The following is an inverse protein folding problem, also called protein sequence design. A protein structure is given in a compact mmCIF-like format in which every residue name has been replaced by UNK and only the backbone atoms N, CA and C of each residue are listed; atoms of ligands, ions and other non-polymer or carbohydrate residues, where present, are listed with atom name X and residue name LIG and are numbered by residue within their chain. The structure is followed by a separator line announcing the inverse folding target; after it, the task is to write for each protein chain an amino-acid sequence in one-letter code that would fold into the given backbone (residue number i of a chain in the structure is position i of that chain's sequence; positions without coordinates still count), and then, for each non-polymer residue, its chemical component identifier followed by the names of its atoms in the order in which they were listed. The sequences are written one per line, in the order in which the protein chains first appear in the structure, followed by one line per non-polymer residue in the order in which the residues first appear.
data_IF_193028539489
#
_entry.id   IF_193028539489
#
_cell.length_a   1.000
_cell.length_b   1.000
_cell.length_c   1.000
_cell.angle_alpha   90.00
_cell.angle_beta   90.00
_cell.angle_gamma   90.00
#
_symmetry.space_group_name_H-M   'P 1'
#
loop_
_entity.id
_entity.type
_entity.pdbx_description
1 polymer ?
#
# COMPACT_ATOMS: atom_id res chain seq x y z
N UNK A 1 24.54 -46.43 38.05
CA UNK A 1 25.81 -46.73 37.85
C UNK A 1 26.67 -45.08 37.77
N UNK A 2 27.78 -45.19 38.34
CA UNK A 2 28.63 -44.28 39.09
C UNK A 2 29.47 -43.70 37.32
N UNK A 3 29.50 -43.09 37.42
CA UNK A 3 30.21 -41.50 36.29
C UNK A 3 31.36 -41.99 36.82
N UNK A 4 32.05 -42.51 35.55
CA UNK A 4 33.40 -42.81 35.71
C UNK A 4 34.49 -41.30 35.74
N UNK A 5 35.53 -41.34 36.89
CA UNK A 5 35.78 -39.80 36.43
C UNK A 5 36.97 -39.18 35.65
N UNK A 6 36.62 -38.06 35.37
CA UNK A 6 37.17 -37.14 34.17
C UNK A 6 38.07 -37.22 33.96
N UNK A 7 39.48 -37.82 33.91
CA UNK A 7 40.79 -37.30 33.53
C UNK A 7 40.70 -35.75 33.46
N UNK A 8 41.26 -35.15 34.45
CA UNK A 8 41.89 -34.09 34.67
C UNK A 8 42.35 -33.60 33.36
N UNK A 9 42.33 -32.51 33.10
CA UNK A 9 42.23 -31.36 31.51
C UNK A 9 44.00 -31.36 31.61
N UNK A 10 44.50 -31.16 30.66
CA UNK A 10 45.76 -30.10 30.66
C UNK A 10 45.60 -29.16 30.09
N UNK A 11 46.31 -28.04 31.27
CA UNK A 11 45.75 -26.64 30.70
C UNK A 11 47.06 -26.33 29.44
N UNK A 12 46.86 -25.90 28.74
CA UNK A 12 48.09 -25.89 27.54
C UNK A 12 49.12 -24.64 27.59
N UNK A 13 48.79 -23.89 28.47
CA UNK A 13 50.19 -23.01 29.23
C UNK A 13 50.57 -24.20 30.01
N UNK A 14 50.53 -24.63 30.58
CA UNK A 14 51.30 -25.38 31.88
C UNK A 14 52.16 -26.56 31.46
N UNK A 15 51.37 -26.79 30.26
CA UNK A 15 51.84 -28.92 30.15
C UNK A 15 51.71 -29.75 30.79
N UNK A 16 51.36 -29.54 32.06
CA UNK A 16 50.59 -30.54 32.66
C UNK A 16 49.08 -29.82 33.26
N UNK A 17 48.64 -30.88 34.02
CA UNK A 17 47.44 -31.02 34.84
C UNK A 17 47.52 -29.85 35.94
N UNK A 18 46.66 -28.72 35.81
CA UNK A 18 46.51 -27.72 37.04
C UNK A 18 45.94 -28.31 38.58
N UNK A 19 47.15 -27.77 39.36
CA UNK A 19 46.44 -28.11 40.60
C UNK A 19 45.45 -27.19 41.15
N UNK A 20 44.45 -27.97 42.22
CA UNK A 20 43.19 -27.27 42.47
C UNK A 20 43.25 -25.69 42.89
N UNK A 21 44.44 -25.46 43.41
CA UNK A 21 44.49 -23.90 43.66
C UNK A 21 44.96 -23.13 42.69
N UNK A 22 45.69 -23.75 41.59
CA UNK A 22 45.86 -22.91 40.15
C UNK A 22 44.58 -22.66 39.30
N UNK A 23 43.79 -23.63 39.44
CA UNK A 23 42.53 -23.59 38.82
C UNK A 23 41.61 -22.34 39.38
N UNK A 24 41.80 -22.83 41.34
CA UNK A 24 40.89 -21.87 42.10
C UNK A 24 41.19 -20.07 41.64
N UNK A 25 42.51 -19.97 41.41
CA UNK A 25 43.09 -19.00 41.32
C UNK A 25 42.36 -18.00 39.44
N UNK A 26 42.78 -19.21 38.97
CA UNK A 26 42.20 -18.82 37.55
C UNK A 26 40.69 -18.87 37.51
N UNK A 27 40.06 -18.92 38.43
CA UNK A 27 38.09 -18.84 38.39
C UNK A 27 38.25 -17.70 39.14
N UNK A 28 39.10 -17.78 40.11
CA UNK A 28 39.02 -16.02 41.11
C UNK A 28 39.07 -14.97 39.77
N UNK A 29 40.38 -15.01 39.27
CA UNK A 29 40.74 -14.07 38.16
C UNK A 29 40.06 -13.64 37.46
N UNK A 30 39.38 -14.88 36.35
CA UNK A 30 38.23 -14.36 35.37
C UNK A 30 36.92 -14.01 36.09
N UNK A 31 36.56 -14.23 37.22
CA UNK A 31 35.39 -13.62 37.71
C UNK A 31 35.65 -12.33 38.39
N UNK A 32 37.10 -11.82 38.73
CA UNK A 32 37.14 -10.55 38.70
C UNK A 32 37.51 -9.49 37.59
N UNK A 33 37.79 -10.07 36.34
CA UNK A 33 37.64 -9.40 34.98
C UNK A 33 36.51 -9.36 34.44
N UNK A 34 35.20 -10.67 34.92
CA UNK A 34 34.64 -10.65 34.34
C UNK A 34 33.38 -9.66 35.20
N UNK A 35 33.87 -8.98 36.71
CA UNK A 35 33.31 -7.87 37.13
C UNK A 35 33.65 -6.72 36.86
N UNK A 36 34.88 -6.72 36.62
CA UNK A 36 35.59 -5.16 35.92
C UNK A 36 35.07 -4.65 34.51
N UNK A 37 34.71 -5.92 33.79
CA UNK A 37 34.26 -5.80 32.14
C UNK A 37 32.64 -4.71 32.62
N UNK A 38 31.51 -5.33 33.16
CA UNK A 38 30.65 -4.93 33.91
C UNK A 38 30.18 -3.63 34.27
N UNK A 39 31.61 -2.66 34.57
CA UNK A 39 31.39 -1.40 35.04
C UNK A 39 30.38 -0.52 34.36
N UNK A 40 29.75 0.52 35.09
CA UNK A 40 28.82 1.52 35.14
C UNK A 40 29.52 2.20 33.41
N UNK A 41 30.75 2.50 33.88
CA UNK A 41 31.60 2.77 32.64
C UNK A 41 31.50 2.57 31.44
N UNK A 42 31.89 1.29 31.40
CA UNK A 42 31.77 0.55 30.19
C UNK A 42 30.43 0.43 29.40
N UNK A 43 29.46 0.45 30.29
CA UNK A 43 28.04 0.94 29.66
C UNK A 43 27.68 2.07 29.20
N UNK A 44 28.13 3.05 29.95
CA UNK A 44 28.05 4.51 29.21
C UNK A 44 28.95 4.72 27.89
N UNK A 45 30.14 3.83 27.91
CA UNK A 45 30.62 4.26 26.59
C UNK A 45 30.19 3.24 25.58
N UNK A 46 29.55 1.91 25.88
CA UNK A 46 28.61 1.59 24.79
C UNK A 46 27.54 2.06 24.29
N UNK A 47 27.07 2.64 25.31
CA UNK A 47 25.34 3.98 25.26
C UNK A 47 26.11 4.59 23.83
N UNK A 48 27.29 5.47 24.40
CA UNK A 48 27.99 6.73 23.77
C UNK A 48 28.33 6.35 22.20
N UNK A 49 28.64 5.15 22.08
CA UNK A 49 29.59 4.57 20.45
C UNK A 49 27.68 4.27 19.86
N UNK A 50 27.08 3.38 20.11
CA UNK A 50 25.75 3.24 20.03
C UNK A 50 24.67 4.58 19.73
N UNK A 51 24.93 5.92 20.13
CA UNK A 51 24.15 6.92 20.03
C UNK A 51 25.45 7.18 18.84
N UNK A 52 26.02 7.42 18.87
CA UNK A 52 27.34 8.44 17.87
C UNK A 52 27.15 7.58 16.40
N UNK A 53 27.02 6.27 16.19
CA UNK A 53 26.41 5.14 14.94
C UNK A 53 25.26 5.64 14.36
N UNK A 54 24.27 5.84 15.43
CA UNK A 54 22.50 6.22 15.20
C UNK A 54 22.67 7.71 14.38
N UNK A 55 23.48 8.68 15.27
CA UNK A 55 23.61 10.02 14.87
C UNK A 55 24.31 10.37 13.38
N UNK A 56 25.54 9.29 12.88
CA UNK A 56 25.88 9.20 11.76
C UNK A 56 24.95 8.71 10.96
N UNK A 57 24.33 7.65 11.01
CA UNK A 57 23.07 7.37 10.17
C UNK A 57 22.38 8.06 10.45
N UNK A 58 22.12 8.66 11.16
CA UNK A 58 20.79 10.35 11.35
C UNK A 58 21.41 11.00 9.88
N UNK A 59 22.27 11.75 10.22
CA UNK A 59 22.95 12.67 9.68
C UNK A 59 23.20 12.37 7.31
N UNK A 60 23.83 11.54 7.76
CA UNK A 60 24.62 10.92 6.75
C UNK A 60 23.65 10.11 5.59
N UNK A 61 22.86 10.31 6.44
CA UNK A 61 21.30 9.49 5.19
C UNK A 61 20.96 10.96 4.90
N UNK A 62 20.51 11.30 3.40
CA UNK A 62 19.89 12.22 3.06
C UNK A 62 18.76 11.93 2.93
N UNK A 63 17.82 12.79 3.55
CA UNK A 63 16.62 12.70 3.69
C UNK A 63 16.44 13.57 2.72
N UNK A 64 16.50 13.05 1.19
CA UNK A 64 15.73 13.21 -0.07
C UNK A 64 14.22 13.95 0.48
N UNK A 65 14.11 15.50 0.13
CA UNK A 65 12.33 16.11 -0.35
C UNK A 65 12.30 14.66 -1.63
N UNK A 66 11.41 14.29 -0.98
CA UNK A 66 10.88 13.64 -2.60
C UNK A 66 9.79 14.41 -3.07
N UNK A 67 10.53 14.75 -3.86
CA UNK A 67 9.72 15.26 -5.34
C UNK A 67 8.71 14.88 -5.72
N UNK A 68 7.46 15.38 -5.72
CA UNK A 68 6.49 14.61 -5.66
C UNK A 68 6.41 14.23 -7.21
N UNK A 69 6.33 13.23 -7.33
CA UNK A 69 6.33 12.26 -8.94
C UNK A 69 5.35 13.55 -9.77
N UNK A 70 5.89 13.87 -10.96
CA UNK A 70 4.61 14.05 -11.93
C UNK A 70 3.83 13.50 -11.86
N UNK A 71 2.21 14.40 -11.66
CA UNK A 71 0.86 13.77 -11.98
C UNK A 71 0.74 13.26 -13.21
N UNK A 72 -0.11 12.36 -13.72
CA UNK A 72 -0.20 12.01 -15.47
C UNK A 72 -1.29 12.71 -15.61
N UNK A 73 -1.18 13.63 -16.76
CA UNK A 73 -2.23 13.53 -17.70
C UNK A 73 -3.10 12.78 -18.44
N UNK A 74 -3.92 12.92 -17.58
CA UNK A 74 -5.55 11.64 -17.42
C UNK A 74 -5.95 12.30 -18.86
N UNK A 75 -5.80 13.05 -19.34
CA UNK A 75 -6.34 13.41 -20.89
C UNK A 75 -5.68 13.04 -21.64
N UNK A 76 -4.65 13.34 -21.74
CA UNK A 76 -3.49 12.84 -23.02
C UNK A 76 -3.24 10.85 -22.87
N UNK A 77 -3.45 10.47 -21.21
CA UNK A 77 -3.30 9.29 -21.83
C UNK A 77 -4.78 8.42 -22.49
N UNK A 78 -5.90 9.22 -22.12
CA UNK A 78 -7.13 8.71 -22.54
C UNK A 78 -7.00 8.78 -24.06
N UNK A 79 -6.65 9.52 -24.53
CA UNK A 79 -6.59 10.21 -26.36
C UNK A 79 -5.80 8.48 -26.58
N UNK A 80 -4.68 8.50 -26.25
CA UNK A 80 -3.76 6.97 -26.41
C UNK A 80 -3.88 5.76 -26.61
N UNK A 81 -5.14 5.90 -25.39
CA UNK A 81 -5.80 4.67 -24.86
C UNK A 81 -6.63 4.20 -26.05
N UNK A 82 -7.62 6.12 -26.29
CA UNK A 82 -8.27 5.78 -27.42
C UNK A 82 -7.95 5.02 -28.74
N UNK A 83 -6.77 5.80 -29.13
CA UNK A 83 -6.80 5.33 -30.69
C UNK A 83 -6.21 4.09 -30.76
N UNK A 84 -5.63 3.89 -29.22
CA UNK A 84 -5.00 2.14 -29.48
C UNK A 84 -6.22 1.22 -29.70
N UNK A 85 -7.26 1.57 -28.93
CA UNK A 85 -8.37 0.52 -28.36
C UNK A 85 -9.45 0.68 -29.84
N UNK A 86 -9.51 1.71 -30.42
CA UNK A 86 -10.49 2.44 -31.29
C UNK A 86 -11.80 2.08 -30.76
N UNK A 87 -11.90 3.60 -29.62
CA UNK A 87 -12.64 3.14 -28.81
C UNK A 87 -13.24 4.69 -28.13
N UNK A 88 -14.55 5.25 -27.78
CA UNK A 88 -14.61 6.27 -26.76
C UNK A 88 -14.28 5.59 -25.66
N UNK A 89 -13.20 6.21 -24.95
CA UNK A 89 -12.70 6.34 -23.54
C UNK A 89 -13.05 8.01 -22.72
N UNK A 90 -13.58 7.33 -21.28
CA UNK A 90 -14.40 8.73 -20.53
C UNK A 90 -13.41 9.05 -19.93
N UNK A 91 -12.97 10.65 -19.86
CA UNK A 91 -12.34 11.08 -19.05
C UNK A 91 -12.97 11.70 -17.55
N UNK A 92 -12.53 11.24 -16.41
CA UNK A 92 -13.58 11.80 -15.36
C UNK A 92 -12.79 13.48 -15.00
N UNK A 93 -14.18 14.26 -14.69
CA UNK A 93 -12.97 15.46 -14.51
C UNK A 93 -13.22 15.91 -12.89
N UNK A 94 -11.93 15.24 -12.64
CA UNK A 94 -11.96 15.49 -11.13
C UNK A 94 -11.45 17.04 -10.77
N UNK A 95 -11.74 17.19 -9.49
CA UNK A 95 -11.12 18.86 -9.09
C UNK A 95 -9.57 18.91 -9.11
N UNK A 96 -9.45 20.52 -9.89
CA UNK A 96 -7.96 20.19 -9.78
C UNK A 96 -6.85 20.16 -8.34
N UNK A 97 -7.76 20.46 -6.96
CA UNK A 97 -7.01 19.85 -5.80
C UNK A 97 -6.86 18.45 -5.65
N UNK A 98 -7.56 17.49 -6.46
CA UNK A 98 -7.50 16.08 -5.83
C UNK A 98 -6.32 15.52 -6.97
N UNK A 99 -5.28 15.22 -6.10
CA UNK A 99 -4.19 14.43 -6.76
C UNK A 99 -3.68 13.06 -7.48
N UNK A 100 -3.63 12.92 -8.81
CA UNK A 100 -3.93 11.87 -9.73
C UNK A 100 -2.63 11.41 -9.51
N UNK A 101 -3.25 9.71 -8.89
CA UNK A 101 -1.85 9.32 -8.89
C UNK A 101 -1.96 8.29 -10.01
N UNK A 102 -2.90 7.48 -10.40
CA UNK A 102 -2.20 7.24 -11.67
C UNK A 102 -3.23 7.38 -13.16
N UNK A 103 -3.16 7.13 -14.14
CA UNK A 103 -3.99 7.12 -15.34
C UNK A 103 -3.52 5.56 -16.48
N UNK A 104 -3.94 4.88 -16.54
CA UNK A 104 -3.65 3.92 -17.45
C UNK A 104 -4.63 2.70 -17.95
N UNK A 105 -4.55 2.10 -18.94
CA UNK A 105 -5.28 0.75 -19.31
C UNK A 105 -4.29 -0.58 -19.08
N UNK A 106 -4.95 -1.67 -17.84
CA UNK A 106 -5.03 -2.95 -17.84
C UNK A 106 -5.34 -3.39 -19.18
N UNK A 107 -4.32 -4.11 -19.63
CA UNK A 107 -4.65 -4.94 -20.88
C UNK A 107 -4.95 -6.37 -20.44
N UNK A 108 -6.06 -6.54 -19.53
CA UNK A 108 -6.69 -8.04 -18.78
C UNK A 108 -7.65 -8.31 -20.09
N UNK A 109 -8.52 -9.08 -19.60
CA UNK A 109 -10.08 -9.45 -19.76
C UNK A 109 -10.97 -9.29 -19.35
N UNK A 110 -12.18 -8.71 -19.58
CA UNK A 110 -12.05 -7.35 -20.04
C UNK A 110 -10.72 -6.16 -19.78
N UNK A 111 -10.48 -5.68 -20.99
CA UNK A 111 -9.40 -4.36 -20.68
C UNK A 111 -10.23 -3.55 -19.95
N UNK A 112 -9.30 -2.51 -18.91
CA UNK A 112 -9.75 -2.04 -17.96
C UNK A 112 -8.83 -0.33 -18.04
N UNK A 113 -10.10 0.63 -18.77
CA UNK A 113 -9.41 1.85 -18.31
C UNK A 113 -9.47 2.32 -17.40
N UNK A 114 -8.25 2.93 -16.00
CA UNK A 114 -8.35 3.26 -14.75
C UNK A 114 -7.94 4.32 -14.54
N UNK A 115 -8.16 5.61 -13.61
CA UNK A 115 -7.89 6.48 -13.28
C UNK A 115 -7.88 6.71 -11.65
N UNK A 116 -6.86 7.00 -10.59
CA UNK A 116 -6.75 6.59 -9.28
C UNK A 116 -6.88 8.38 -9.04
N UNK A 117 -7.38 8.69 -7.83
CA UNK A 117 -7.47 9.78 -7.46
C UNK A 117 -7.14 9.16 -5.70
N UNK A 118 -5.94 10.39 -5.00
CA UNK A 118 -5.70 10.00 -3.42
C UNK A 118 -5.46 12.08 -3.32
N UNK A 119 -5.48 12.06 -1.71
CA UNK A 119 -5.40 13.40 -1.51
C UNK A 119 -6.55 14.07 -1.56
N UNK A 120 -7.78 13.74 -1.64
CA UNK A 120 -8.97 14.46 -1.77
C UNK A 120 -8.98 15.19 -0.63
N UNK A 121 -9.23 16.81 -0.81
CA UNK A 121 -9.66 17.15 0.33
C UNK A 121 -10.77 17.07 1.11
N UNK A 122 -10.59 17.36 2.37
CA UNK A 122 -11.67 16.95 3.52
C UNK A 122 -11.93 15.44 3.74
N UNK A 123 -11.29 14.33 2.94
CA UNK A 123 -11.70 13.22 2.90
C UNK A 123 -10.28 12.35 3.71
N UNK A 124 -9.58 12.94 3.73
CA UNK A 124 -8.49 12.84 4.83
C UNK A 124 -7.60 11.48 3.78
N UNK A 125 -7.79 10.61 4.10
CA UNK A 125 -6.50 9.30 3.29
C UNK A 125 -7.42 8.43 2.31
N UNK A 126 -8.53 9.39 2.05
CA UNK A 126 -9.03 8.21 1.22
C UNK A 126 -9.02 8.36 -0.33
N UNK A 127 -9.48 7.36 -0.94
CA UNK A 127 -9.33 7.25 -2.42
C UNK A 127 -10.17 7.01 -3.27
N UNK A 128 -10.28 7.23 -4.34
CA UNK A 128 -11.62 6.99 -5.53
C UNK A 128 -10.74 6.59 -6.60
N UNK A 129 -11.34 5.82 -7.42
CA UNK A 129 -10.90 4.91 -8.65
C UNK A 129 -11.97 5.14 -9.49
N UNK A 130 -11.62 5.70 -10.59
CA UNK A 130 -12.57 5.61 -11.47
C UNK A 130 -11.99 4.19 -12.74
N UNK A 131 -13.11 3.47 -13.63
CA UNK A 131 -12.75 2.47 -14.05
C UNK A 131 -14.07 2.36 -15.16
N UNK A 132 -13.21 2.10 -16.37
CA UNK A 132 -13.86 1.98 -17.61
C UNK A 132 -13.56 0.58 -17.64
N UNK A 133 -14.23 -0.58 -18.39
CA UNK A 133 -13.98 -1.62 -18.51
C UNK A 133 -14.80 -2.23 -20.01
N UNK A 134 -13.92 -2.31 -20.87
CA UNK A 134 -14.47 -2.33 -22.33
C UNK A 134 -15.39 -3.84 -22.55
N UNK A 135 -16.30 -3.92 -22.93
CA UNK A 135 -16.84 -4.85 -23.34
C UNK A 135 -17.34 -5.73 -22.28
N UNK A 136 -17.60 -4.88 -21.33
CA UNK A 136 -18.02 -5.76 -19.77
C UNK A 136 -19.29 -5.08 -19.41
N UNK A 137 -20.03 -5.78 -18.39
CA UNK A 137 -21.19 -5.65 -17.77
C UNK A 137 -21.04 -6.03 -16.08
N UNK A 138 -21.92 -5.88 -15.08
CA UNK A 138 -22.51 -5.53 -13.63
C UNK A 138 -21.61 -6.57 -13.06
N UNK A 139 -21.06 -8.28 -13.82
CA UNK A 139 -20.66 -9.44 -13.54
C UNK A 139 -19.07 -8.88 -13.00
N UNK A 140 -18.74 -8.21 -14.02
CA UNK A 140 -17.08 -7.44 -13.96
C UNK A 140 -17.35 -7.25 -12.84
N UNK A 141 -17.88 -5.81 -12.24
CA UNK A 141 -18.16 -4.99 -11.20
C UNK A 141 -18.63 -5.75 -9.92
N UNK A 142 -19.21 -6.94 -9.88
CA UNK A 142 -19.11 -7.58 -9.07
C UNK A 142 -17.89 -8.71 -8.49
N UNK A 143 -17.01 -8.84 -9.81
CA UNK A 143 -15.58 -9.44 -9.28
C UNK A 143 -15.11 -8.36 -8.83
N UNK A 144 -15.15 -7.05 -9.05
CA UNK A 144 -13.87 -6.18 -8.56
C UNK A 144 -14.32 -5.60 -7.10
N UNK A 145 -15.48 -5.83 -6.93
CA UNK A 145 -16.16 -5.79 -5.54
C UNK A 145 -16.28 -6.90 -4.73
N UNK A 146 -15.82 -8.04 -5.11
CA UNK A 146 -15.67 -9.58 -4.50
C UNK A 146 -16.92 -10.02 -4.21
N UNK A 147 -17.70 -9.99 -5.04
CA UNK A 147 -19.27 -10.46 -4.81
C UNK A 147 -19.69 -9.92 -3.63
N UNK A 148 -19.93 -8.28 -3.48
CA UNK A 148 -20.71 -7.22 -2.81
C UNK A 148 -21.73 -6.86 -3.56
N UNK A 149 -23.24 -7.80 -3.01
CA UNK A 149 -24.39 -6.95 -4.03
C UNK A 149 -24.69 -5.39 -3.62
N UNK A 150 -25.29 -5.08 -5.14
CA UNK A 150 -26.23 -3.83 -5.37
C UNK A 150 -26.78 -3.55 -3.71
N UNK A 151 -26.69 -2.29 -3.18
CA UNK A 151 -27.28 -2.11 -1.79
C UNK A 151 -28.74 -1.05 -2.44
N UNK A 152 -28.84 -0.46 -3.45
CA UNK A 152 -29.47 0.28 -4.20
C UNK A 152 -29.39 1.15 -5.60
N UNK A 153 -29.90 1.77 -5.82
CA UNK A 153 -29.94 2.42 -6.83
C UNK A 153 -30.14 4.30 -6.81
N UNK A 154 -29.25 5.21 -7.40
CA UNK A 154 -29.29 6.70 -7.32
C UNK A 154 -29.44 7.10 -8.64
N UNK A 155 -30.05 8.19 -8.85
CA UNK A 155 -30.03 9.08 -10.36
C UNK A 155 -29.21 10.39 -9.64
N UNK A 156 -28.12 10.27 -10.79
CA UNK A 156 -26.92 11.65 -11.01
C UNK A 156 -27.13 11.97 -12.25
N UNK A 157 -27.48 12.52 -12.51
CA UNK A 157 -27.94 14.01 -13.74
C UNK A 157 -28.59 13.30 -15.02
N UNK A 158 -29.67 12.50 -14.69
CA UNK A 158 -30.67 11.74 -15.26
C UNK A 158 -30.25 10.39 -14.97
N UNK A 159 -29.45 9.89 -14.73
CA UNK A 159 -28.31 8.50 -15.28
C UNK A 159 -29.13 7.71 -13.99
N UNK A 160 -29.35 5.98 -13.70
CA UNK A 160 -29.80 5.63 -12.56
C UNK A 160 -28.20 4.87 -12.72
N UNK A 161 -27.65 5.11 -10.93
CA UNK A 161 -26.19 4.43 -11.42
C UNK A 161 -26.76 3.16 -9.70
N UNK A 162 -26.39 1.98 -10.29
CA UNK A 162 -26.57 0.94 -8.73
C UNK A 162 -25.18 1.62 -8.11
N UNK A 163 -25.90 1.27 -6.52
CA UNK A 163 -25.03 1.74 -5.71
C UNK A 163 -24.60 0.34 -4.57
N UNK A 164 -23.45 0.37 -4.84
CA UNK A 164 -23.08 -0.73 -3.53
C UNK A 164 -22.21 -0.22 -2.43
N UNK A 165 -22.62 -0.44 -0.70
CA UNK A 165 -22.39 -0.17 -0.13
C UNK A 165 -21.49 -1.82 0.55
N UNK A 166 -20.39 -1.31 0.87
CA UNK A 166 -18.88 -1.91 1.15
C UNK A 166 -19.22 -2.08 2.97
N UNK A 167 -19.65 -3.26 2.84
CA UNK A 167 -19.73 -3.34 4.77
C UNK A 167 -18.67 -3.80 5.67
N UNK A 168 -17.53 -4.67 4.34
CA UNK A 168 -16.58 -4.83 5.12
C UNK A 168 -15.30 -4.61 4.03
N UNK A 169 -15.09 -3.46 4.66
CA UNK A 169 -13.91 -2.45 3.37
C UNK A 169 -12.90 -3.33 3.42
N UNK A 170 -12.35 -4.03 4.72
CA UNK A 170 -10.83 -5.06 4.71
C UNK A 170 -11.09 -5.92 4.12
N UNK A 171 -11.97 -6.91 3.36
CA UNK A 171 -11.99 -7.42 2.53
C UNK A 171 -11.84 -7.16 1.06
N UNK A 172 -12.29 -6.00 0.87
CA UNK A 172 -12.21 -5.44 -0.72
C UNK A 172 -11.36 -4.20 -0.81
N UNK A 173 -10.32 -4.18 -0.04
CA UNK A 173 -8.68 -3.30 -0.21
C UNK A 173 -9.30 -2.10 0.21
N UNK A 174 -9.97 -1.52 1.14
CA UNK A 174 -10.58 -0.57 1.66
C UNK A 174 -11.39 0.27 1.21
N UNK A 175 -11.77 -0.54 -0.01
CA UNK A 175 -13.58 -0.10 -0.39
C UNK A 175 -14.93 -0.07 0.29
N UNK A 176 -15.05 1.04 0.64
CA UNK A 176 -16.63 1.29 1.42
C UNK A 176 -17.65 1.55 0.63
N UNK A 177 -17.34 2.26 -0.95
CA UNK A 177 -18.88 2.86 -1.48
C UNK A 177 -18.27 2.40 -2.83
N UNK A 178 -19.16 2.19 -3.47
CA UNK A 178 -19.35 2.34 -4.90
C UNK A 178 -20.09 2.93 -5.81
N UNK A 179 -20.44 2.94 -7.13
CA UNK A 179 -21.38 3.55 -8.14
C UNK A 179 -21.08 2.85 -9.25
N UNK A 180 -21.58 1.80 -9.47
CA UNK A 180 -21.93 1.13 -11.00
C UNK A 180 -22.95 1.68 -12.10
N UNK A 181 -22.21 1.32 -13.49
CA UNK A 181 -23.55 1.84 -14.41
C UNK A 181 -22.67 1.15 -16.12
N UNK A 182 -23.88 0.69 -16.59
CA UNK A 182 -24.01 0.37 -17.55
C UNK A 182 -24.16 1.40 -18.84
N UNK A 183 -22.59 1.76 -19.52
CA UNK A 183 -22.69 2.62 -20.61
C UNK A 183 -22.12 2.14 -22.05
N UNK A 184 -23.59 1.49 -22.61
CA UNK A 184 -23.20 0.81 -23.67
C UNK A 184 -23.04 -0.36 -23.34
N UNK A 185 -21.61 -0.76 -24.37
CA UNK A 185 -21.16 -2.27 -24.37
C UNK A 185 -20.17 -2.23 -22.61
N UNK A 186 -19.60 -1.39 -22.61
CA UNK A 186 -18.73 -1.27 -21.25
C UNK A 186 -19.54 -0.82 -20.19
N UNK A 187 -18.66 -1.19 -19.23
CA UNK A 187 -19.23 -1.04 -17.26
C UNK A 187 -18.15 0.03 -16.96
N UNK A 188 -19.18 1.31 -16.24
CA UNK A 188 -17.97 2.47 -15.60
C UNK A 188 -18.32 1.93 -14.04
N UNK A 189 -17.14 1.70 -13.24
CA UNK A 189 -17.39 1.55 -11.63
C UNK A 189 -16.44 3.11 -11.60
N UNK A 190 -17.24 3.72 -10.03
CA UNK A 190 -16.63 4.78 -9.11
C UNK A 190 -16.57 3.88 -8.08
N UNK A 191 -15.28 3.50 -7.18
CA UNK A 191 -15.02 3.07 -6.51
C UNK A 191 -14.06 3.50 -5.40
N UNK A 192 -14.11 3.44 -3.93
CA UNK A 192 -13.00 3.27 -3.30
C UNK A 192 -13.02 3.61 -1.25
N UNK A 193 -12.01 4.40 -0.91
CA UNK A 193 -12.81 4.57 0.85
C UNK A 193 -13.00 6.40 0.96
N UNK A 194 -13.22 6.81 -0.54
CA UNK A 194 -14.39 8.26 -0.26
C UNK A 194 -15.78 7.79 -0.11
N UNK A 195 -16.34 8.79 0.49
CA UNK A 195 -18.06 8.78 0.83
C UNK A 195 -18.84 9.10 -0.18
N UNK A 196 -19.97 8.63 -0.55
CA UNK A 196 -20.89 8.80 -1.50
C UNK A 196 -21.05 10.22 -2.36
N UNK A 197 -20.56 11.29 -1.38
CA UNK A 197 -20.66 12.43 -2.07
C UNK A 197 -19.38 13.11 -3.62
N UNK A 198 -18.37 12.20 -3.02
CA UNK A 198 -17.07 12.34 -3.77
C UNK A 198 -17.23 11.33 -4.98
N UNK A 199 -17.96 10.63 -4.97
CA UNK A 199 -18.31 9.16 -6.16
C UNK A 199 -19.46 9.61 -6.90
N UNK A 200 -20.31 10.54 -6.51
CA UNK A 200 -21.21 11.47 -7.13
C UNK A 200 -20.83 12.43 -7.93
N UNK A 201 -19.75 13.41 -7.55
CA UNK A 201 -18.78 13.95 -7.60
C UNK A 201 -18.40 13.98 -9.25
N UNK A 202 -17.76 12.54 -8.80
CA UNK A 202 -16.94 11.80 -9.94
C UNK A 202 -18.13 11.60 -11.19
N UNK A 203 -18.98 11.05 -10.12
CA UNK A 203 -20.18 10.69 -11.58
C UNK A 203 -20.96 11.29 -12.30
N UNK A 204 -21.36 12.63 -11.82
CA UNK A 204 -21.59 13.83 -12.46
C UNK A 204 -20.68 14.17 -13.74
N UNK A 205 -19.72 14.23 -13.17
CA UNK A 205 -18.15 15.24 -14.10
C UNK A 205 -18.76 13.69 -15.63
N UNK A 206 -18.78 12.71 -15.71
CA UNK A 206 -18.39 11.71 -17.01
C UNK A 206 -20.12 11.59 -17.01
N UNK A 207 -21.28 12.55 -16.43
CA UNK A 207 -22.92 11.86 -17.20
C UNK A 207 -22.91 12.05 -18.79
N UNK A 208 -22.81 13.79 -19.11
CA UNK A 208 -22.49 13.40 -20.34
C UNK A 208 -22.06 12.67 -21.62
N UNK A 209 -20.77 12.06 -21.23
CA UNK A 209 -20.12 11.19 -21.69
C UNK A 209 -20.48 9.41 -21.34
N UNK A 210 -21.14 8.98 -20.32
CA UNK A 210 -22.08 7.75 -20.21
C UNK A 210 -23.16 7.81 -20.91
N UNK A 211 -24.17 9.07 -21.37
CA UNK A 211 -25.43 9.26 -21.70
C UNK A 211 -24.85 8.97 -23.50
N UNK A 212 -23.82 9.40 -23.81
CA UNK A 212 -23.30 9.33 -25.01
C UNK A 212 -23.04 7.92 -25.78
N UNK A 213 -22.34 7.02 -24.91
CA UNK A 213 -21.96 5.64 -25.17
C UNK A 213 -22.80 5.23 -25.26
N UNK A 214 -23.85 5.21 -24.31
CA UNK A 214 -25.59 4.51 -24.10
C UNK A 214 -26.38 4.67 -25.38
N UNK A 215 -26.39 6.09 -26.08
CA UNK A 215 -27.13 6.06 -27.33
C UNK A 215 -26.22 5.32 -28.54
N UNK A 216 -24.73 5.44 -28.43
CA UNK A 216 -23.89 4.82 -29.66
C UNK A 216 -24.45 3.10 -29.65
N UNK A 217 -24.94 2.47 -28.51
CA UNK A 217 -25.09 1.50 -28.32
C UNK A 217 -26.87 0.84 -28.87
N UNK A 218 -27.53 1.80 -28.53
CA UNK A 218 -28.97 2.00 -28.53
C UNK A 218 -29.56 1.68 -30.24
#
# INVERSE_FOLDING_TARGET
MARAPREPRVAAHLGRPETPAEEAARKAENSKNYRQSQSFRNLIIALVVSLAIVAVVYFIVPRGEIEPAPQPDVAETARQVADQYERTVVVPGAPDDWAKNSAQVDAGSPSVWSVNYNDIPDAGRAFVRFEQAFDADEVWASQILRGTSPSGTTTIDGLEWTEFDVRDPDSTGNVSYALGIQAGSDYVLIYGSADSDVAALLASSISDDVAALQKEAA
#
